data_IF_828965542998
#
_entry.id   IF_828965542998
#
_cell.length_a   1.000
_cell.length_b   1.000
_cell.length_c   1.000
_cell.angle_alpha   90.00
_cell.angle_beta   90.00
_cell.angle_gamma   90.00
#
_symmetry.space_group_name_H-M   'P 1'
#
loop_
_entity.id
_entity.type
_entity.pdbx_description
1 polymer ?
#
# COMPACT_ATOMS: atom_id res chain seq x y z
N UNK A 1 -16.14 1.76 6.55
CA UNK A 1 -15.17 2.13 5.80
C UNK A 1 -13.62 2.30 6.21
N UNK A 2 -12.94 1.50 6.47
CA UNK A 2 -11.49 1.59 7.31
C UNK A 2 -10.98 2.07 6.01
N UNK A 3 -10.09 3.26 6.27
CA UNK A 3 -9.85 3.79 5.55
C UNK A 3 -7.90 3.96 5.95
N UNK A 4 -6.98 3.85 5.18
CA UNK A 4 -5.66 3.18 6.01
C UNK A 4 -4.92 4.47 6.12
N UNK A 5 -4.33 4.85 7.31
CA UNK A 5 -3.18 6.15 7.43
C UNK A 5 -2.24 6.49 6.18
N UNK A 6 -1.99 5.41 5.37
CA UNK A 6 -1.35 6.18 4.12
C UNK A 6 -2.13 7.52 3.39
N UNK A 7 -3.34 7.32 3.46
CA UNK A 7 -4.04 7.80 2.53
C UNK A 7 -4.36 9.60 3.29
N UNK A 8 -4.91 8.99 4.66
CA UNK A 8 -4.94 10.43 5.41
C UNK A 8 -4.30 12.12 4.59
N UNK A 9 -2.89 11.34 4.80
CA UNK A 9 -2.05 12.93 4.38
C UNK A 9 -1.56 12.61 3.14
N UNK A 10 -1.75 11.82 1.62
CA UNK A 10 -1.33 11.69 0.70
C UNK A 10 -1.95 13.11 -0.53
N UNK A 11 -0.94 12.68 -1.38
CA UNK A 11 -1.26 14.07 -2.58
C UNK A 11 -1.02 13.01 -3.74
N UNK A 12 -1.63 13.66 -4.81
CA UNK A 12 -1.31 13.14 -6.08
C UNK A 12 -0.28 14.04 -7.10
N UNK A 13 -0.31 14.88 -6.48
CA UNK A 13 0.28 16.38 -7.18
C UNK A 13 1.93 16.32 -6.90
N UNK A 14 2.51 15.72 -8.30
CA UNK A 14 3.89 15.51 -8.89
C UNK A 14 4.63 16.87 -8.00
N UNK A 15 4.31 18.16 -8.06
CA UNK A 15 5.16 19.19 -7.64
C UNK A 15 5.30 19.09 -6.01
N UNK A 16 4.95 18.31 -5.49
CA UNK A 16 5.35 18.12 -4.56
C UNK A 16 6.22 16.96 -4.05
N UNK A 17 6.67 16.25 -5.29
CA UNK A 17 7.63 14.74 -4.93
C UNK A 17 9.20 15.70 -5.15
N UNK A 18 9.99 15.62 -4.36
CA UNK A 18 11.26 15.64 -4.41
C UNK A 18 11.93 14.69 -5.32
N UNK A 19 13.38 15.19 -5.49
CA UNK A 19 14.12 14.11 -6.67
C UNK A 19 14.50 12.96 -5.78
N UNK A 20 14.52 12.47 -4.79
CA UNK A 20 14.38 10.87 -4.20
C UNK A 20 12.97 10.31 -4.19
N UNK A 21 11.98 11.12 -3.63
CA UNK A 21 10.74 10.46 -3.82
C UNK A 21 10.14 10.27 -5.31
N UNK A 22 10.95 10.64 -6.50
CA UNK A 22 10.51 10.78 -8.02
C UNK A 22 11.32 9.47 -8.16
N UNK A 23 12.61 9.10 -7.37
CA UNK A 23 12.97 8.03 -7.59
C UNK A 23 12.28 6.54 -7.56
N UNK A 24 11.98 6.92 -6.02
CA UNK A 24 10.83 5.99 -5.42
C UNK A 24 9.74 5.81 -6.26
N UNK A 25 9.36 6.90 -6.90
CA UNK A 25 8.39 6.69 -7.73
C UNK A 25 8.59 5.72 -9.20
N UNK A 26 9.55 6.71 -9.50
CA UNK A 26 9.69 5.48 -11.09
C UNK A 26 10.29 4.34 -10.56
N UNK A 27 10.57 4.04 -9.61
CA UNK A 27 11.16 2.34 -9.21
C UNK A 27 9.63 1.25 -8.95
N UNK A 28 8.76 2.11 -8.17
CA UNK A 28 7.37 1.64 -7.84
C UNK A 28 6.89 1.51 -8.95
N UNK A 29 6.83 2.42 -10.52
CA UNK A 29 6.33 2.05 -11.63
C UNK A 29 6.90 1.48 -12.61
N UNK A 30 7.99 0.68 -12.00
CA UNK A 30 8.84 -0.14 -13.10
C UNK A 30 8.20 -1.18 -12.34
N UNK A 31 7.98 -1.50 -11.40
CA UNK A 31 7.69 -2.83 -10.67
C UNK A 31 6.34 -2.89 -10.71
N UNK A 32 5.08 -1.53 -11.39
CA UNK A 32 3.92 -1.85 -11.55
C UNK A 32 3.99 -2.48 -13.16
N UNK A 33 4.50 -1.42 -13.94
CA UNK A 33 5.20 -2.11 -15.42
C UNK A 33 5.36 -3.48 -15.43
N UNK A 34 6.21 -4.26 -15.20
CA UNK A 34 6.55 -5.60 -15.08
C UNK A 34 5.36 -6.33 -14.52
N UNK A 35 4.42 -6.16 -13.52
CA UNK A 35 3.95 -7.02 -12.41
C UNK A 35 2.44 -6.52 -12.76
N UNK A 36 1.73 -5.80 -13.43
CA UNK A 36 0.37 -5.29 -14.04
C UNK A 36 -0.82 -6.39 -14.28
N UNK A 37 0.18 -7.55 -15.25
CA UNK A 37 -0.74 -8.44 -15.28
C UNK A 37 -0.57 -9.33 -14.20
N UNK A 38 -0.02 -9.56 -13.47
CA UNK A 38 0.43 -10.86 -12.65
C UNK A 38 0.20 -10.22 -11.22
N UNK A 39 -0.18 -9.21 -10.91
CA UNK A 39 -0.54 -8.25 -9.36
C UNK A 39 -2.02 -8.29 -9.51
N UNK A 40 -2.94 -9.36 -9.29
CA UNK A 40 -4.15 -9.71 -9.20
C UNK A 40 -5.49 -8.55 -8.38
N UNK A 41 -4.34 -7.64 -7.12
CA UNK A 41 -4.66 -7.00 -6.36
C UNK A 41 -5.19 -5.31 -6.60
N UNK A 42 -4.17 -4.62 -7.50
CA UNK A 42 -4.99 -3.68 -8.29
C UNK A 42 -5.81 -3.84 -9.72
N UNK A 43 -6.70 -2.57 -9.53
CA UNK A 43 -7.93 -2.80 -10.95
C UNK A 43 -7.74 -1.40 -11.25
N UNK A 44 -8.87 -0.61 -11.82
CA UNK A 44 -9.37 0.17 -12.11
C UNK A 44 -8.87 1.79 -11.11
N UNK A 45 -8.46 2.83 -12.01
CA UNK A 45 -8.93 3.91 -11.40
C UNK A 45 -7.24 3.97 -10.49
N UNK A 46 -6.29 3.59 -11.32
CA UNK A 46 -4.15 3.41 -10.66
C UNK A 46 -4.17 4.52 -10.61
N UNK A 47 -3.61 5.02 -9.09
CA UNK A 47 -3.21 6.06 -9.44
C UNK A 47 -1.90 6.25 -8.46
N UNK A 48 -0.69 7.00 -8.56
CA UNK A 48 -0.09 7.32 -7.53
C UNK A 48 0.17 8.36 -6.77
N UNK A 49 0.71 7.49 -5.47
CA UNK A 49 0.48 8.75 -4.21
C UNK A 49 1.49 8.51 -3.14
N UNK A 50 2.05 10.27 -2.86
CA UNK A 50 2.63 9.94 -1.73
C UNK A 50 2.37 10.81 -0.39
N UNK A 51 2.93 9.89 0.56
CA UNK A 51 2.28 10.49 1.90
C UNK A 51 3.13 11.18 2.46
N UNK A 52 3.15 12.41 2.78
CA UNK A 52 3.90 12.91 3.27
C UNK A 52 4.72 12.89 4.44
N UNK A 53 3.21 11.98 5.80
CA UNK A 53 3.92 11.95 6.88
C UNK A 53 4.86 11.13 7.42
N UNK A 54 4.81 9.40 6.22
CA UNK A 54 5.48 8.57 6.08
C UNK A 54 6.48 8.62 5.30
N UNK A 55 6.74 9.71 4.13
CA UNK A 55 7.42 9.31 3.28
C UNK A 55 7.07 8.13 2.28
N UNK A 56 6.56 7.75 2.20
CA UNK A 56 5.69 6.45 1.24
C UNK A 56 5.35 7.16 -0.15
N UNK A 57 6.30 6.45 -1.11
CA UNK A 57 5.68 6.05 -2.29
C UNK A 57 4.45 5.56 -3.01
N UNK A 58 3.49 4.88 -2.98
CA UNK A 58 2.38 4.25 -3.36
C UNK A 58 1.76 4.28 -4.41
N UNK A 59 0.41 3.20 -4.95
CA UNK A 59 0.35 2.79 -5.66
C UNK A 59 -1.39 2.83 -5.13
N UNK A 60 -2.44 3.50 -5.83
CA UNK A 60 -3.56 3.17 -5.18
C UNK A 60 -4.82 3.10 -5.97
N UNK A 61 -5.79 2.16 -6.01
CA UNK A 61 -6.76 1.87 -7.25
C UNK A 61 -8.05 2.80 -6.59
N UNK A 62 -9.36 2.61 -7.42
CA UNK A 62 -10.29 3.13 -7.24
C UNK A 62 -11.34 2.05 -6.00
N UNK A 63 -10.95 1.34 -5.11
CA UNK A 63 -10.82 0.38 -4.66
C UNK A 63 -10.28 0.50 -2.86
N UNK A 64 -9.13 1.28 -3.10
CA UNK A 64 -8.37 1.86 -2.18
C UNK A 64 -7.49 0.95 -1.72
N UNK A 65 -7.02 -0.33 -2.98
CA UNK A 65 -6.52 -1.52 -2.72
C UNK A 65 -4.53 -0.61 -2.92
N UNK A 66 -4.22 -1.09 -1.88
CA UNK A 66 -2.22 -0.33 -1.80
C UNK A 66 -1.71 -1.23 -2.73
N UNK A 67 -0.60 -0.93 -3.23
CA UNK A 67 0.79 -1.30 -3.60
C UNK A 67 2.06 -0.48 -3.80
N UNK A 68 2.83 -1.22 -2.61
CA UNK A 68 3.72 -0.71 -2.50
C UNK A 68 5.26 -1.33 -2.52
N UNK A 69 6.39 -0.40 -3.15
CA UNK A 69 7.57 -1.47 -4.20
C UNK A 69 8.07 -1.63 -2.42
N UNK A 70 8.17 -3.04 -2.20
CA UNK A 70 9.58 -3.95 -1.44
C UNK A 70 10.35 -4.71 -2.19
N UNK A 71 11.71 -4.08 -2.04
CA UNK A 71 12.64 -4.57 -2.47
C UNK A 71 12.58 -4.71 -4.24
N UNK A 72 12.20 -3.74 -5.04
CA UNK A 72 11.63 -3.99 -6.13
C UNK A 72 10.36 -4.95 -6.43
N UNK A 73 9.53 -5.31 -6.04
CA UNK A 73 8.55 -6.29 -6.02
C UNK A 73 7.42 -5.16 -5.89
N UNK A 74 5.84 -5.36 -6.69
CA UNK A 74 4.53 -4.83 -6.39
C UNK A 74 4.20 -5.84 -5.11
N UNK A 75 4.25 -5.26 -3.74
CA UNK A 75 3.11 -6.05 -2.85
C UNK A 75 2.00 -5.37 -2.74
N UNK A 76 0.66 -6.27 -2.32
CA UNK A 76 -0.29 -5.63 -1.65
C UNK A 76 0.11 -4.93 -0.29
N UNK A 77 -0.52 -3.93 0.20
CA UNK A 77 -0.20 -3.11 1.61
C UNK A 77 -1.89 -3.35 2.13
N UNK A 78 -1.96 -4.18 3.08
CA UNK A 78 -3.52 -4.30 3.68
C UNK A 78 -3.61 -3.57 5.22
N UNK A 79 -4.25 -3.45 5.55
CA UNK A 79 -4.82 -2.87 6.70
C UNK A 79 -5.61 -3.80 7.66
N UNK A 80 -5.70 -4.18 8.94
CA UNK A 80 -6.80 -5.35 9.89
C UNK A 80 -7.84 -4.16 9.89
N UNK A 81 -9.22 -4.48 9.86
CA UNK A 81 -10.02 -3.62 10.39
C UNK A 81 -10.53 -4.28 11.96
N UNK A 82 -10.00 -5.18 12.53
CA UNK A 82 -9.88 -5.00 13.99
C UNK A 82 -9.13 -4.00 15.00
N UNK A 83 -7.85 -4.21 14.74
CA UNK A 83 -6.97 -3.39 15.25
C UNK A 83 -6.34 -2.30 14.42
N UNK A 84 -6.56 -2.30 13.28
CA UNK A 84 -6.01 -1.51 12.50
C UNK A 84 -4.03 -1.53 12.28
N UNK A 85 -4.04 -2.67 12.36
CA UNK A 85 -2.06 -2.80 11.84
C UNK A 85 -2.10 -2.74 10.49
N UNK A 86 -1.19 -2.70 10.16
CA UNK A 86 -0.76 -2.21 8.97
C UNK A 86 0.21 -3.27 8.50
N UNK A 87 0.81 -4.05 7.16
CA UNK A 87 1.53 -4.52 6.69
C UNK A 87 1.59 -5.10 5.14
N UNK A 88 2.02 -6.03 4.52
CA UNK A 88 1.72 -7.11 3.27
C UNK A 88 1.28 -7.96 3.48
N UNK A 89 0.40 -8.26 2.59
CA UNK A 89 -1.22 -9.14 3.09
C UNK A 89 -0.35 -10.55 2.54
N UNK A 90 0.30 -10.79 2.08
CA UNK A 90 1.43 -11.88 2.22
C UNK A 90 1.94 -12.33 2.87
N UNK A 91 2.31 -11.60 4.03
CA UNK A 91 2.96 -12.18 5.07
C UNK A 91 1.81 -13.01 6.31
N UNK A 92 0.88 -13.77 5.83
CA UNK A 92 -0.02 -14.11 6.57
C UNK A 92 -0.53 -13.71 7.79
N UNK A 93 -0.24 -12.68 8.26
CA UNK A 93 0.06 -12.61 9.74
C UNK A 93 -1.01 -11.26 10.36
N UNK A 94 -1.36 -9.80 9.64
CA UNK A 94 -2.22 -9.06 9.60
C UNK A 94 -2.88 -9.36 10.67
N UNK A 95 -3.37 -10.54 10.84
CA UNK A 95 -4.18 -10.78 11.83
C UNK A 95 -3.76 -11.93 12.90
N UNK A 96 -2.76 -12.59 12.68
CA UNK A 96 -2.42 -13.68 13.43
C UNK A 96 -1.26 -13.45 14.57
N UNK A 97 -0.38 -12.58 14.16
CA UNK A 97 0.95 -12.00 15.08
C UNK A 97 0.59 -10.64 15.08
N UNK A 98 -0.22 -9.88 14.86
CA UNK A 98 -0.21 -8.23 15.00
C UNK A 98 -1.72 -8.02 15.92
N UNK A 99 -1.71 -9.15 16.28
CA UNK A 99 -3.67 -8.68 17.05
C UNK A 99 -3.77 -9.31 18.12
N UNK A 100 -3.69 -9.91 19.18
CA UNK A 100 -3.94 -10.15 20.60
C UNK A 100 -5.84 -10.19 20.47
N UNK A 101 -6.83 -9.19 19.97
CA UNK A 101 -7.96 -9.46 20.00
C UNK A 101 -8.63 -9.95 18.21
N UNK A 102 -7.85 -10.56 17.53
CA UNK A 102 -8.07 -11.09 16.14
C UNK A 102 -8.08 -12.84 16.44
N UNK A 103 -7.00 -13.10 17.33
CA UNK A 103 -6.82 -14.40 17.67
C UNK A 103 -7.71 -14.96 18.50
N UNK A 104 -8.80 -14.31 19.31
CA UNK A 104 -9.94 -14.78 19.92
C UNK A 104 -11.14 -15.03 19.35
N UNK A 105 -11.19 -14.54 17.65
CA UNK A 105 -12.71 -14.23 17.28
C UNK A 105 -12.54 -15.87 16.38
N UNK A 106 -11.82 -16.35 16.30
CA UNK A 106 -11.18 -18.26 15.81
C UNK A 106 -11.69 -18.89 16.77
N UNK A 107 -12.31 -19.00 17.78
CA UNK A 107 -12.85 -20.24 18.16
C UNK A 107 -14.51 -20.26 18.13
#
# INVERSE_FOLDING_TARGET
MFKSTLLSSSTTDLSKFDDVTLEAATDLLKAYLLQKHHAAFLRNGVRLYFNQESNLVFLADDKLRIGVSNHGELREWVSCRVCGAEGFGDEGEICEELCQSCAQRTA
#
